data_IF_196887197917
#
_entry.id   IF_196887197917
#
_cell.length_a   1.000
_cell.length_b   1.000
_cell.length_c   1.000
_cell.angle_alpha   90.00
_cell.angle_beta   90.00
_cell.angle_gamma   90.00
#
_symmetry.space_group_name_H-M   'P 1'
#
loop_
_entity.id
_entity.type
_entity.pdbx_description
1 polymer ?
#
# COMPACT_ATOMS: atom_id res chain seq x y z
N UNK A 1 3.09 18.19 3.44
CA UNK A 1 1.72 18.06 2.70
C UNK A 1 0.79 16.43 2.77
N UNK A 2 1.73 15.79 2.24
CA UNK A 2 1.29 14.14 1.99
C UNK A 2 0.71 13.70 3.46
N UNK A 3 2.02 13.75 4.50
CA UNK A 3 1.74 13.27 5.48
C UNK A 3 0.52 13.65 6.79
N UNK A 4 0.10 14.72 6.66
CA UNK A 4 -0.52 15.69 7.50
C UNK A 4 -2.30 15.36 6.84
N UNK A 5 -2.24 14.96 5.47
CA UNK A 5 -3.10 14.42 4.43
C UNK A 5 -3.59 12.76 4.76
N UNK A 6 -2.67 11.96 5.29
CA UNK A 6 -2.60 10.60 6.00
C UNK A 6 -2.99 10.72 6.93
N UNK A 7 -2.73 11.65 7.55
CA UNK A 7 -3.15 11.44 9.15
C UNK A 7 -4.17 11.68 9.56
N UNK A 8 -5.42 12.67 8.79
CA UNK A 8 -6.84 12.96 8.54
C UNK A 8 -7.67 11.64 7.94
N UNK A 9 -6.95 11.57 6.98
CA UNK A 9 -7.84 10.32 5.84
C UNK A 9 -8.53 9.35 6.69
N UNK A 10 -8.31 8.97 7.99
CA UNK A 10 -8.97 8.05 8.69
C UNK A 10 -9.02 6.65 7.71
N UNK A 11 -9.29 5.23 8.62
CA UNK A 11 -8.71 3.85 8.03
C UNK A 11 -10.47 3.01 7.47
N UNK A 12 -11.19 4.32 6.88
CA UNK A 12 -12.48 3.49 6.52
C UNK A 12 -11.67 2.94 4.68
N UNK A 13 -12.52 2.27 4.16
CA UNK A 13 -12.52 1.81 3.14
C UNK A 13 -13.59 2.14 2.19
N UNK A 14 -13.29 3.09 1.73
CA UNK A 14 -13.64 4.37 0.95
C UNK A 14 -13.05 4.89 -0.55
N UNK A 15 -13.90 4.81 -1.49
CA UNK A 15 -12.87 5.29 -2.82
C UNK A 15 -12.06 6.65 -3.05
N UNK A 16 -12.90 7.42 -1.70
CA UNK A 16 -11.61 9.19 -2.25
C UNK A 16 -10.44 8.60 -1.38
N UNK A 17 -10.66 7.70 -0.09
CA UNK A 17 -9.15 7.17 0.75
C UNK A 17 -8.37 6.43 0.14
N UNK A 18 -8.72 5.82 -1.38
CA UNK A 18 -8.12 4.86 -1.52
C UNK A 18 -6.91 5.76 -2.34
N UNK A 19 -8.06 6.05 -3.82
CA UNK A 19 -7.35 6.73 -4.41
C UNK A 19 -6.40 8.09 -3.91
N UNK A 20 -6.52 8.82 -2.73
CA UNK A 20 -5.84 9.75 -2.12
C UNK A 20 -3.97 8.32 -1.89
N UNK A 21 -4.68 7.60 -1.46
CA UNK A 21 -3.40 6.48 -0.72
C UNK A 21 -2.87 6.08 -2.23
N UNK A 22 -3.34 5.71 -3.60
CA UNK A 22 -2.82 5.50 -4.89
C UNK A 22 -1.91 6.54 -5.50
N UNK A 23 -2.44 8.03 -5.51
CA UNK A 23 -1.72 9.35 -5.92
C UNK A 23 -0.46 9.23 -4.60
N UNK A 24 -0.62 9.06 -3.51
CA UNK A 24 0.44 9.16 -2.87
C UNK A 24 1.81 8.25 -2.96
N UNK A 25 1.50 7.15 -2.87
CA UNK A 25 2.16 6.17 -3.52
C UNK A 25 2.79 6.53 -5.24
N UNK A 26 2.00 6.50 -6.03
CA UNK A 26 2.15 7.24 -7.52
C UNK A 26 3.57 8.49 -7.10
N UNK A 27 3.34 9.14 -6.64
CA UNK A 27 4.50 10.50 -6.99
C UNK A 27 6.09 10.10 -6.38
N UNK A 28 5.79 9.15 -5.36
CA UNK A 28 7.24 8.96 -4.78
C UNK A 28 8.06 7.90 -5.37
N UNK A 29 7.12 7.14 -6.51
CA UNK A 29 7.87 5.99 -7.51
C UNK A 29 8.16 6.97 -8.50
N UNK A 30 7.25 8.69 -9.30
CA UNK A 30 7.42 8.90 -10.40
C UNK A 30 8.75 9.64 -10.02
N UNK A 31 8.93 10.32 -8.96
CA UNK A 31 10.07 10.87 -8.17
C UNK A 31 11.40 9.80 -8.59
N UNK A 32 11.30 8.68 -8.14
CA UNK A 32 12.24 7.70 -8.27
C UNK A 32 12.78 7.32 -9.39
N UNK A 33 12.02 7.58 -10.34
CA UNK A 33 12.19 7.05 -11.95
C UNK A 33 12.77 8.07 -12.31
N UNK A 34 12.61 9.13 -12.07
CA UNK A 34 13.46 11.02 -12.49
C UNK A 34 14.48 10.74 -12.21
N UNK A 35 14.43 10.19 -11.50
CA UNK A 35 16.07 10.47 -10.57
C UNK A 35 17.53 11.03 -11.30
N UNK A 36 17.94 10.48 -12.54
CA UNK A 36 18.83 10.75 -13.15
C UNK A 36 18.62 12.25 -13.86
N UNK A 37 17.38 12.81 -14.01
CA UNK A 37 17.39 13.90 -14.32
C UNK A 37 17.66 14.53 -13.47
N UNK A 38 17.26 14.36 -12.14
CA UNK A 38 16.98 15.36 -11.31
C UNK A 38 18.91 15.51 -10.92
N UNK A 39 19.70 14.42 -11.02
CA UNK A 39 21.04 14.13 -10.61
C UNK A 39 21.58 14.96 -11.78
N UNK A 40 21.24 15.37 -12.89
CA UNK A 40 21.73 16.07 -13.78
C UNK A 40 21.96 17.78 -12.97
N UNK A 41 20.34 18.05 -12.98
CA UNK A 41 20.18 19.52 -12.80
C UNK A 41 21.30 19.97 -11.45
N UNK A 42 21.75 18.54 -10.18
CA UNK A 42 22.67 19.15 -8.90
C UNK A 42 23.77 19.23 -9.29
N UNK A 43 24.40 19.26 -10.70
CA UNK A 43 25.90 19.09 -11.35
C UNK A 43 26.32 20.17 -10.85
N UNK A 44 25.70 21.79 -10.73
CA UNK A 44 26.31 22.89 -10.17
C UNK A 44 26.80 22.57 -8.50
N UNK A 45 25.80 21.96 -7.92
CA UNK A 45 26.18 22.32 -7.07
C UNK A 45 27.61 21.47 -5.79
N UNK A 46 27.83 22.15 -5.02
CA UNK A 46 28.68 21.42 -4.42
C UNK A 46 28.65 20.41 -2.78
N UNK A 47 27.52 20.49 -2.65
CA UNK A 47 26.96 19.36 -2.26
C UNK A 47 25.60 18.26 -2.52
N UNK A 48 26.10 17.83 -3.85
CA UNK A 48 25.41 17.08 -4.77
C UNK A 48 25.07 15.46 -4.09
N UNK A 49 25.80 15.07 -3.35
CA UNK A 49 25.70 13.83 -2.81
C UNK A 49 24.88 13.96 -1.87
N UNK A 50 24.69 14.82 -0.88
CA UNK A 50 23.82 14.81 0.56
C UNK A 50 22.66 15.39 -0.24
N UNK A 51 22.54 15.90 -0.96
CA UNK A 51 21.51 16.50 -1.47
C UNK A 51 20.59 15.18 -2.31
N UNK A 52 21.53 14.74 -3.21
CA UNK A 52 21.06 13.04 -3.82
C UNK A 52 20.97 12.42 -2.59
N UNK A 53 20.71 12.09 -1.19
CA UNK A 53 20.39 11.27 -0.54
C UNK A 53 19.51 11.82 0.44
N UNK A 54 19.27 12.53 0.61
CA UNK A 54 17.67 13.50 1.22
C UNK A 54 17.20 12.83 0.19
N UNK A 55 17.25 13.47 -1.15
CA UNK A 55 15.70 12.89 -1.90
C UNK A 55 15.34 11.56 -2.40
N UNK A 56 16.83 10.80 -1.91
CA UNK A 56 16.23 8.90 -2.40
C UNK A 56 15.83 8.85 -1.22
N UNK A 57 16.12 8.84 0.55
CA UNK A 57 15.59 8.57 1.37
C UNK A 57 14.55 9.09 1.96
N UNK A 58 13.77 10.51 1.38
CA UNK A 58 12.76 10.90 1.37
C UNK A 58 11.51 10.11 0.71
N UNK A 59 11.76 10.16 -0.80
CA UNK A 59 10.97 9.04 -1.20
C UNK A 59 10.90 7.79 -0.81
N UNK A 60 11.77 7.21 -0.77
CA UNK A 60 11.53 5.66 0.01
C UNK A 60 10.55 5.38 0.94
N UNK A 61 11.12 6.96 1.94
CA UNK A 61 10.09 6.82 3.62
C UNK A 61 8.79 7.09 2.64
N UNK A 62 8.27 7.84 1.70
CA UNK A 62 7.10 8.17 1.56
C UNK A 62 6.69 7.07 0.75
N UNK A 63 6.94 6.22 0.30
CA UNK A 63 6.85 4.90 -0.79
C UNK A 63 6.53 3.66 0.90
N UNK A 64 7.45 3.79 1.77
CA UNK A 64 6.85 2.87 2.92
C UNK A 64 5.94 3.67 3.34
N UNK A 65 5.17 4.63 4.26
CA UNK A 65 4.27 4.98 4.14
C UNK A 65 3.05 5.20 3.66
N UNK A 66 3.29 4.96 2.74
CA UNK A 66 2.16 5.09 1.58
C UNK A 66 1.94 3.43 1.56
N UNK A 67 2.63 2.52 2.35
CA UNK A 67 2.91 0.79 1.80
C UNK A 67 1.95 0.52 3.48
N UNK A 68 2.80 1.10 4.36
CA UNK A 68 1.69 0.87 5.66
C UNK A 68 0.49 1.45 5.47
N UNK A 69 -0.22 2.50 5.28
CA UNK A 69 -1.40 2.80 5.03
C UNK A 69 -2.57 2.22 4.44
N UNK A 70 -1.37 1.41 3.41
CA UNK A 70 -2.52 0.16 2.72
C UNK A 70 -2.63 -0.68 3.03
N UNK A 71 -1.79 -1.20 4.19
CA UNK A 71 -2.10 -2.21 5.42
C UNK A 71 -3.03 -1.63 6.32
N UNK A 72 -2.61 -0.26 7.19
CA UNK A 72 -3.77 -0.03 8.14
C UNK A 72 -5.46 -0.34 7.54
N UNK A 73 -5.55 -0.19 6.14
CA UNK A 73 -7.02 0.43 5.45
C UNK A 73 -7.49 -1.43 5.42
N UNK A 74 -5.92 -2.51 5.30
CA UNK A 74 -6.83 -3.59 4.93
C UNK A 74 -6.81 -3.77 3.58
N UNK A 75 -6.11 -3.01 2.43
CA UNK A 75 -6.18 -2.97 1.34
C UNK A 75 -5.08 -4.18 0.60
N UNK A 76 -4.11 -4.80 1.40
CA UNK A 76 -3.03 -5.58 0.64
C UNK A 76 -3.34 -6.67 1.27
N UNK A 77 -3.34 -7.88 0.63
CA UNK A 77 -4.13 -9.15 0.90
C UNK A 77 -2.90 -9.96 1.83
N UNK A 78 -2.98 -9.37 3.00
CA UNK A 78 -2.06 -10.22 4.05
C UNK A 78 -2.61 -11.16 5.37
N UNK A 79 -4.50 -10.71 5.33
CA UNK A 79 -4.82 -11.79 6.18
C UNK A 79 -5.56 -12.92 5.52
N UNK A 80 -5.56 -14.17 6.18
CA UNK A 80 -6.13 -15.75 5.40
C UNK A 80 -7.30 -15.33 4.98
N UNK A 81 -8.45 -14.29 5.87
CA UNK A 81 -9.87 -14.06 5.46
C UNK A 81 -9.55 -13.61 3.61
N UNK A 82 -8.32 -12.85 2.98
CA UNK A 82 -8.60 -12.16 2.01
C UNK A 82 -8.50 -13.24 0.83
N UNK A 83 -7.79 -14.37 1.33
CA UNK A 83 -7.69 -15.56 0.32
C UNK A 83 -8.61 -16.49 0.59
N UNK A 84 -10.21 -16.46 1.87
CA UNK A 84 -10.96 -17.78 1.59
C UNK A 84 -11.68 -18.05 0.48
N UNK A 85 -11.89 -16.53 -0.81
CA UNK A 85 -12.52 -17.39 -2.05
C UNK A 85 -11.74 -18.10 -2.50
N UNK A 86 -10.32 -18.27 -2.14
CA UNK A 86 -9.57 -19.47 -3.00
C UNK A 86 -9.90 -20.63 -2.17
N UNK A 87 -10.05 -20.77 -0.91
CA UNK A 87 -9.86 -22.26 0.03
C UNK A 87 -11.36 -22.98 -0.80
N UNK A 88 -10.76 -23.97 -0.90
CA UNK A 88 -12.11 -24.67 -1.31
C UNK A 88 -13.06 -25.36 -0.01
N UNK A 89 -14.61 -25.46 -0.04
CA UNK A 89 -15.33 -26.03 0.85
C UNK A 89 -14.84 -27.56 1.19
N UNK A 90 -14.81 -27.73 2.62
CA UNK A 90 -14.40 -28.98 2.77
C UNK A 90 -15.87 -29.81 2.46
N UNK A 91 -15.36 -31.04 2.11
CA UNK A 91 -16.24 -31.88 1.93
C UNK A 91 -17.02 -32.81 2.76
N UNK A 92 -18.16 -33.00 2.55
CA UNK A 92 -19.03 -33.87 3.71
C UNK A 92 -18.95 -35.48 3.12
N UNK A 93 -17.84 -36.06 4.21
CA UNK A 93 -18.26 -37.33 4.24
C UNK A 93 -18.82 -38.51 4.80
N UNK A 94 -19.48 -38.13 5.51
CA UNK A 94 -20.61 -38.83 6.25
C UNK A 94 -21.54 -38.36 5.90
N UNK A 95 -22.70 -38.95 5.69
CA UNK A 95 -24.25 -38.74 5.72
C UNK A 95 -25.11 -39.71 6.69
N UNK A 96 -25.73 -38.89 7.93
CA UNK A 96 -26.54 -39.78 8.59
C UNK A 96 -27.34 -38.30 8.88
N UNK A 97 -28.98 -39.34 7.78
CA UNK A 97 -30.32 -38.65 8.09
C UNK A 97 -31.21 -39.39 8.86
N UNK A 98 -32.18 -39.09 9.76
CA UNK A 98 -33.26 -39.53 10.61
C UNK A 98 -34.34 -38.49 10.56
N UNK A 99 -35.61 -38.62 10.26
CA UNK A 99 -36.51 -38.25 10.36
C UNK A 99 -37.58 -39.00 11.56
N UNK A 100 -38.56 -37.90 12.07
CA UNK A 100 -39.86 -38.81 12.69
C UNK A 100 -40.51 -39.89 12.23
N UNK A 101 -40.60 -41.01 13.00
CA UNK A 101 -41.72 -42.04 12.56
C UNK A 101 -43.30 -41.57 12.40
N UNK A 102 -43.98 -41.22 11.44
CA UNK A 102 -45.66 -41.05 11.54
C UNK A 102 -45.90 -42.13 11.88
#
# INVERSE_FOLDING_TARGET
MNLFIMYMAGNTISIFPIMMVCMMAWRPIQALLATPATFKLLESSGQRFLQGLVYLIGNLLGLALAVYKCQSMGLLPTHASDWLAFIEPPERMENTGGGFLL
#
